data_IF_478926675707
#
_entry.id   IF_478926675707
#
_cell.length_a   1.000
_cell.length_b   1.000
_cell.length_c   1.000
_cell.angle_alpha   90.00
_cell.angle_beta   90.00
_cell.angle_gamma   90.00
#
_symmetry.space_group_name_H-M   'P 1'
#
loop_
_entity.id
_entity.type
_entity.pdbx_description
1 polymer ?
#
# COMPACT_ATOMS: atom_id res chain seq x y z
N UNK A 1 14.61 -2.57 -4.33
CA UNK A 1 13.18 -2.93 -4.72
C UNK A 1 12.63 -3.75 -3.61
N UNK A 2 11.37 -2.92 -2.99
CA UNK A 2 10.57 -3.75 -2.30
C UNK A 2 9.83 -5.13 -2.82
N UNK A 3 9.68 -6.66 -2.35
CA UNK A 3 8.86 -7.58 -2.91
C UNK A 3 7.71 -6.94 -3.30
N UNK A 4 6.97 -7.52 -4.42
CA UNK A 4 5.76 -7.03 -5.14
C UNK A 4 4.66 -7.94 -4.06
N UNK A 5 3.94 -6.84 -3.16
CA UNK A 5 2.65 -7.30 -2.64
C UNK A 5 1.32 -7.84 -3.35
N UNK A 6 1.04 -9.16 -2.69
CA UNK A 6 0.12 -9.34 -3.63
C UNK A 6 -1.58 -9.27 -2.63
N UNK A 7 -2.33 -9.33 -2.98
CA UNK A 7 -3.87 -9.73 -2.50
C UNK A 7 -3.75 -10.84 -1.47
N UNK A 8 -2.69 -12.17 -1.84
CA UNK A 8 -2.68 -13.51 -0.66
C UNK A 8 -2.17 -12.48 0.25
N UNK A 9 -1.17 -11.95 -0.01
CA UNK A 9 -0.18 -11.31 1.37
C UNK A 9 -1.15 -10.29 2.74
N UNK A 10 -1.92 -9.62 1.49
CA UNK A 10 -2.89 -9.14 2.60
C UNK A 10 -3.91 -10.04 3.65
N UNK A 11 -3.95 -10.71 2.86
CA UNK A 11 -4.81 -12.15 3.78
C UNK A 11 -3.74 -12.61 5.04
N UNK A 12 -2.56 -13.36 4.17
CA UNK A 12 -1.67 -13.79 5.40
C UNK A 12 -1.24 -12.99 6.92
N UNK A 13 -0.81 -11.52 5.81
CA UNK A 13 -0.70 -10.28 7.45
C UNK A 13 -1.92 -10.44 8.31
N UNK A 14 -3.50 -10.04 7.56
CA UNK A 14 -4.28 -10.27 8.89
C UNK A 14 -4.30 -11.60 9.84
N UNK A 15 -4.28 -12.51 9.07
CA UNK A 15 -4.69 -14.24 10.10
C UNK A 15 -3.13 -14.00 10.96
N UNK A 16 -1.76 -13.26 10.57
CA UNK A 16 -0.54 -13.76 11.28
C UNK A 16 -1.05 -12.00 12.60
N UNK A 17 -1.89 -11.30 12.69
CA UNK A 17 -2.29 -9.91 13.31
C UNK A 17 -1.30 -9.02 12.82
N UNK A 18 -0.55 -9.14 11.70
CA UNK A 18 0.37 -8.29 11.45
C UNK A 18 -0.87 -6.59 10.96
N UNK A 19 -0.93 -5.47 10.77
CA UNK A 19 -1.23 -4.22 10.93
C UNK A 19 -0.90 -4.10 9.20
N UNK A 20 -1.71 -3.48 8.24
CA UNK A 20 -1.53 -2.97 7.05
C UNK A 20 -1.42 -1.62 7.08
N UNK A 21 -0.26 -0.80 6.65
CA UNK A 21 -0.37 0.38 6.20
C UNK A 21 -0.73 0.72 4.83
N UNK A 22 -1.88 1.43 4.82
CA UNK A 22 -2.43 1.85 3.55
C UNK A 22 -2.63 3.41 3.66
N UNK A 23 -2.23 4.34 2.14
CA UNK A 23 -2.36 5.42 2.00
C UNK A 23 -3.11 6.04 0.51
N UNK A 24 -3.53 6.87 0.56
CA UNK A 24 -3.88 7.48 -1.11
C UNK A 24 -2.76 7.95 -1.56
N UNK A 25 -3.11 7.92 -3.08
CA UNK A 25 -1.65 8.49 -3.53
C UNK A 25 -2.32 8.12 -5.54
N UNK A 26 -2.30 9.45 -5.84
CA UNK A 26 -3.31 9.69 -7.07
C UNK A 26 -2.03 10.24 -8.06
N UNK A 27 -0.83 10.63 -8.18
CA UNK A 27 0.25 10.67 -9.21
C UNK A 27 1.14 9.64 -8.93
N UNK A 28 2.19 9.63 -9.56
CA UNK A 28 3.24 8.95 -9.84
C UNK A 28 4.85 9.29 -8.69
N UNK A 29 4.67 10.88 -8.55
CA UNK A 29 5.93 10.96 -7.45
C UNK A 29 5.45 10.66 -6.00
N UNK A 30 4.19 10.95 -5.53
CA UNK A 30 3.53 10.60 -4.47
C UNK A 30 3.40 8.93 -4.17
N UNK A 31 3.24 7.84 -5.62
CA UNK A 31 2.88 6.99 -5.31
C UNK A 31 4.49 6.27 -5.00
N UNK A 32 5.63 6.85 -5.35
CA UNK A 32 7.36 6.48 -5.60
C UNK A 32 7.44 6.62 -4.19
N UNK A 33 7.32 8.01 -3.62
CA UNK A 33 7.54 8.15 -2.25
C UNK A 33 6.77 7.42 -1.25
N UNK A 34 5.60 7.18 -1.23
CA UNK A 34 4.58 6.01 -0.33
C UNK A 34 5.58 4.36 -0.25
N UNK A 35 6.09 4.22 -1.86
CA UNK A 35 6.59 2.68 -1.94
C UNK A 35 7.76 2.76 -1.13
N UNK A 36 8.58 3.53 -1.26
CA UNK A 36 9.75 3.93 -0.66
C UNK A 36 9.63 4.05 1.02
N UNK A 37 8.59 4.61 1.36
CA UNK A 37 8.60 4.61 2.68
C UNK A 37 7.87 3.65 3.35
N UNK A 38 7.91 2.25 2.56
CA UNK A 38 6.90 1.22 2.98
C UNK A 38 5.90 0.73 3.29
N UNK A 39 4.96 1.54 3.13
CA UNK A 39 3.27 1.69 2.73
C UNK A 39 3.11 0.24 2.22
N UNK A 40 2.25 -0.63 2.67
CA UNK A 40 1.79 -1.57 2.16
C UNK A 40 0.73 -1.85 1.05
N UNK A 41 -0.28 -0.59 1.01
CA UNK A 41 -1.04 -0.56 -0.15
C UNK A 41 -1.56 0.98 -0.46
N UNK A 42 -1.33 1.25 -1.85
CA UNK A 42 -1.33 2.52 -2.10
C UNK A 42 -3.31 2.09 -2.57
N UNK A 43 -3.90 3.36 -1.94
CA UNK A 43 -5.42 3.43 -2.62
C UNK A 43 -5.48 4.72 -3.73
N UNK A 44 -5.70 4.52 -5.20
CA UNK A 44 -6.53 5.71 -5.97
C UNK A 44 -7.87 5.41 -5.56
N UNK A 45 -7.86 6.36 -4.29
CA UNK A 45 -9.60 6.81 -4.24
C UNK A 45 -10.63 7.67 -5.13
N UNK A 46 -11.61 8.13 -4.93
CA UNK A 46 -12.48 8.95 -5.05
C UNK A 46 -12.26 10.35 -4.21
N UNK A 47 -11.22 10.04 -3.20
CA UNK A 47 -11.04 11.23 -1.71
C UNK A 47 -10.55 12.55 -2.60
N UNK A 48 -10.14 12.18 -3.80
CA UNK A 48 -9.48 13.57 -4.13
C UNK A 48 -9.95 14.55 -5.44
N UNK A 49 -11.58 13.98 -5.52
CA UNK A 49 -12.87 15.19 -6.14
C UNK A 49 -12.99 16.39 -5.02
#
# INVERSE_FOLDING_TARGET
MTEKLTARDVIRMKAKGRRIAMITAYDYPTARLADEAGVDVILVGDSAA
#
